data_IF_999925604852
#
_entry.id   IF_999925604852
#
_cell.length_a   1.000
_cell.length_b   1.000
_cell.length_c   1.000
_cell.angle_alpha   90.00
_cell.angle_beta   90.00
_cell.angle_gamma   90.00
#
_symmetry.space_group_name_H-M   'P 1'
#
loop_
_entity.id
_entity.type
_entity.pdbx_description
1 polymer ?
#
# COMPACT_ATOMS: atom_id res chain seq x y z
N UNK A 1 -18.85 -3.14 -16.95
CA UNK A 1 -18.38 -3.06 -17.99
C UNK A 1 -17.27 -1.78 -18.26
N UNK A 2 -15.62 -1.95 -17.50
CA UNK A 2 -15.33 -0.15 -17.89
C UNK A 2 -15.10 -0.33 -19.03
N UNK A 3 -15.99 1.15 -19.06
CA UNK A 3 -15.37 1.85 -20.22
C UNK A 3 -13.93 2.23 -20.30
N UNK A 4 -12.87 2.16 -20.93
CA UNK A 4 -11.74 2.33 -21.06
C UNK A 4 -11.76 3.72 -21.82
N UNK A 5 -11.28 5.09 -21.20
CA UNK A 5 -11.56 6.54 -21.18
C UNK A 5 -10.68 6.56 -22.21
N UNK A 6 -9.52 5.85 -23.07
CA UNK A 6 -8.57 5.86 -23.90
C UNK A 6 -9.11 4.42 -25.10
N UNK A 7 -9.50 4.95 -26.08
CA UNK A 7 -9.63 4.20 -27.66
C UNK A 7 -8.39 3.92 -28.69
N UNK A 8 -8.28 3.24 -28.77
CA UNK A 8 -7.54 3.10 -29.98
C UNK A 8 -5.87 3.28 -29.46
N UNK A 9 -5.40 3.46 -30.78
CA UNK A 9 -3.44 3.71 -30.70
C UNK A 9 -2.88 4.24 -29.01
N UNK A 10 -3.48 5.35 -28.79
CA UNK A 10 -2.83 6.07 -27.73
C UNK A 10 -2.51 5.12 -26.49
N UNK A 11 -3.73 4.07 -26.17
CA UNK A 11 -4.12 3.24 -24.90
C UNK A 11 -2.80 2.28 -25.62
N UNK A 12 -2.91 1.74 -26.73
CA UNK A 12 -1.36 0.47 -27.04
C UNK A 12 -0.10 1.30 -26.55
N UNK A 13 0.22 2.68 -27.17
CA UNK A 13 1.05 3.27 -26.79
C UNK A 13 1.52 3.32 -25.44
N UNK A 14 0.70 3.87 -24.92
CA UNK A 14 0.97 3.67 -23.36
C UNK A 14 1.30 2.83 -22.56
N UNK A 15 0.60 1.60 -22.65
CA UNK A 15 1.21 0.38 -22.34
C UNK A 15 2.23 -0.28 -22.56
N UNK A 16 2.43 -0.23 -24.05
CA UNK A 16 3.79 -0.55 -24.07
C UNK A 16 5.11 0.23 -23.60
N UNK A 17 4.91 1.43 -23.35
CA UNK A 17 6.01 2.79 -22.73
C UNK A 17 6.07 2.13 -21.49
N UNK A 18 4.73 1.55 -20.74
CA UNK A 18 4.63 1.08 -19.61
C UNK A 18 5.38 -0.45 -18.98
N UNK A 19 5.08 -1.32 -19.99
CA UNK A 19 5.77 -2.27 -20.44
C UNK A 19 7.01 -1.93 -20.67
N UNK A 20 7.89 -1.54 -21.44
CA UNK A 20 9.50 -1.27 -21.68
C UNK A 20 9.94 -0.05 -20.13
N UNK A 21 9.25 -0.01 -19.05
CA UNK A 21 9.73 0.82 -17.88
C UNK A 21 8.55 0.23 -16.61
N UNK A 22 8.91 -0.86 -16.36
CA UNK A 22 7.89 -1.32 -15.37
C UNK A 22 8.19 -0.99 -13.91
N UNK A 23 7.82 -0.28 -13.50
CA UNK A 23 7.75 0.30 -12.40
C UNK A 23 6.51 -0.39 -10.88
N UNK A 24 7.01 -0.62 -9.67
CA UNK A 24 6.05 -0.92 -8.60
C UNK A 24 5.43 0.40 -8.40
N UNK A 25 4.07 0.44 -8.84
CA UNK A 25 3.20 1.43 -8.00
C UNK A 25 3.11 1.28 -6.30
N UNK A 26 3.68 0.23 -5.32
CA UNK A 26 3.67 -0.29 -4.58
C UNK A 26 4.55 0.68 -3.96
N UNK A 27 6.18 -0.02 -4.69
CA UNK A 27 7.36 0.39 -4.62
C UNK A 27 7.89 1.92 -4.62
N UNK A 28 6.87 3.01 -5.13
CA UNK A 28 7.03 3.99 -5.13
C UNK A 28 6.68 4.48 -3.64
N UNK A 29 5.81 4.15 -3.24
CA UNK A 29 5.23 4.49 -1.89
C UNK A 29 6.20 4.58 -0.41
N UNK A 30 7.23 3.38 -0.75
CA UNK A 30 7.92 3.12 0.25
C UNK A 30 8.64 4.44 1.08
N UNK A 31 9.25 5.08 -0.02
CA UNK A 31 9.97 6.16 0.24
C UNK A 31 9.04 7.62 1.21
N UNK A 32 8.29 7.66 0.85
CA UNK A 32 6.75 8.37 1.64
C UNK A 32 6.73 7.36 3.11
N UNK A 33 6.37 6.10 3.14
CA UNK A 33 6.43 5.66 4.72
C UNK A 33 7.46 6.13 5.37
N UNK A 34 8.84 6.06 4.62
CA UNK A 34 10.11 6.05 5.23
C UNK A 34 10.07 7.24 5.99
N UNK A 35 9.76 8.12 5.49
CA UNK A 35 9.65 9.77 5.54
C UNK A 35 8.52 10.42 6.50
N UNK A 36 7.72 8.69 6.91
CA UNK A 36 5.88 9.35 8.03
C UNK A 36 6.41 8.16 9.53
N UNK A 37 7.50 7.75 9.55
CA UNK A 37 7.85 6.45 10.73
C UNK A 37 7.39 7.33 11.84
N UNK A 38 6.95 6.70 13.11
CA UNK A 38 6.68 7.17 14.40
C UNK A 38 8.07 7.33 15.08
N UNK A 39 7.77 8.48 16.09
CA UNK A 39 8.58 8.98 16.56
C UNK A 39 9.30 7.21 18.06
N UNK A 40 8.18 6.46 18.11
CA UNK A 40 8.56 5.10 19.14
C UNK A 40 8.92 4.10 17.84
N UNK A 41 9.47 3.38 17.96
CA UNK A 41 9.97 2.20 16.88
C UNK A 41 10.45 0.86 17.39
N UNK A 42 9.57 0.46 18.15
CA UNK A 42 9.33 -0.95 19.06
C UNK A 42 8.73 -1.95 17.88
N UNK A 43 7.74 -2.06 17.78
CA UNK A 43 7.58 -2.81 16.66
C UNK A 43 6.40 -2.30 15.37
N UNK A 44 7.04 -2.99 14.39
CA UNK A 44 5.81 -2.31 12.95
C UNK A 44 5.13 -4.06 12.30
N UNK A 45 4.00 -3.74 12.00
CA UNK A 45 3.16 -4.44 11.34
C UNK A 45 2.99 -3.92 10.07
N UNK A 46 3.17 -4.82 9.18
CA UNK A 46 2.86 -4.41 7.39
C UNK A 46 2.07 -5.68 7.12
N UNK A 47 0.75 -5.08 6.74
CA UNK A 47 -0.30 -6.04 6.42
C UNK A 47 -0.64 -6.34 5.17
N UNK A 48 -0.46 -7.13 4.38
CA UNK A 48 -0.05 -7.67 3.44
C UNK A 48 1.05 -7.54 2.66
N UNK A 49 2.14 -7.84 3.16
CA UNK A 49 3.32 -7.50 3.17
C UNK A 49 3.96 -8.36 2.02
N UNK A 50 2.92 -8.98 0.85
CA UNK A 50 3.87 -9.66 -0.55
C UNK A 50 4.82 -10.38 -0.71
N UNK A 51 5.82 -9.53 -1.18
CA UNK A 51 7.19 -9.62 -1.57
C UNK A 51 8.03 -9.51 -0.46
N UNK A 52 7.51 -9.06 0.98
CA UNK A 52 8.41 -8.04 1.62
C UNK A 52 9.40 -6.95 1.51
N UNK A 53 9.27 -6.25 0.26
CA UNK A 53 10.08 -5.35 -0.18
C UNK A 53 10.22 -4.30 0.78
N UNK A 54 8.80 -3.57 1.57
CA UNK A 54 8.69 -2.87 2.41
C UNK A 54 8.74 -3.63 3.91
N UNK A 55 8.67 -4.34 4.20
CA UNK A 55 9.29 -5.41 5.84
C UNK A 55 10.55 -5.16 5.73
N UNK A 56 11.60 -5.48 4.55
CA UNK A 56 12.81 -5.32 4.61
C UNK A 56 13.59 -3.97 4.82
N UNK A 57 12.88 -3.15 3.94
CA UNK A 57 13.02 -1.69 4.18
C UNK A 57 12.73 -1.05 5.53
N UNK A 58 11.45 -1.62 6.33
CA UNK A 58 11.74 -1.10 7.71
C UNK A 58 12.73 -1.72 8.56
N UNK A 59 12.64 -2.98 8.12
CA UNK A 59 13.82 -3.42 9.44
C UNK A 59 15.19 -2.74 9.86
N UNK A 60 15.75 -1.80 9.22
CA UNK A 60 16.76 -1.10 10.50
C UNK A 60 16.18 0.05 11.33
N UNK A 61 15.14 0.03 11.11
CA UNK A 61 14.73 1.57 11.52
C UNK A 61 13.74 1.01 12.95
N UNK A 62 12.94 -0.60 12.78
CA UNK A 62 12.85 -1.00 14.47
C UNK A 62 13.29 -2.33 15.23
N UNK A 63 12.86 -1.95 16.30
CA UNK A 63 13.33 -3.21 16.76
C UNK A 63 12.98 -4.54 16.47
N UNK A 64 11.43 -4.09 15.69
CA UNK A 64 10.99 -5.59 15.68
C UNK A 64 9.90 -5.43 13.95
N UNK A 65 10.17 -6.20 13.27
CA UNK A 65 8.89 -5.85 11.86
C UNK A 65 8.36 -6.72 11.87
N UNK A 66 6.89 -7.02 11.64
CA UNK A 66 6.24 -8.41 11.60
C UNK A 66 5.09 -7.84 10.16
N UNK A 67 5.73 -9.06 9.11
CA UNK A 67 4.85 -9.09 7.72
C UNK A 67 3.98 -10.13 8.27
N UNK A 68 2.46 -9.67 7.79
CA UNK A 68 1.24 -10.56 7.73
C UNK A 68 0.92 -10.41 6.04
N UNK A 69 0.92 -11.67 6.09
CA UNK A 69 -0.07 -12.28 4.31
C UNK A 69 -0.83 -13.66 5.01
N UNK A 70 -2.13 -13.39 4.09
CA UNK A 70 -2.85 -14.35 4.11
C UNK A 70 -2.04 -15.64 3.07
N UNK A 71 -1.57 -15.10 2.32
CA UNK A 71 -1.09 -16.02 1.09
C UNK A 71 0.49 -16.78 1.32
N UNK A 72 0.03 -18.19 1.56
CA UNK A 72 1.78 -18.84 2.07
C UNK A 72 2.92 -18.69 1.04
N UNK A 73 2.46 -18.31 -0.16
CA UNK A 73 3.46 -18.11 -1.38
C UNK A 73 4.25 -16.51 -0.74
N UNK A 74 3.24 -15.77 -0.42
CA UNK A 74 3.99 -14.55 -0.43
C UNK A 74 4.54 -14.26 0.71
N UNK A 75 3.86 -14.91 2.16
CA UNK A 75 4.98 -15.45 3.12
C UNK A 75 6.45 -16.08 3.07
N UNK A 76 6.35 -16.99 2.03
CA UNK A 76 7.75 -17.58 2.06
C UNK A 76 8.19 -16.83 1.38
N UNK A 77 8.10 -15.53 0.49
CA UNK A 77 8.93 -15.02 -0.52
C UNK A 77 9.18 -13.85 0.80
N UNK A 78 8.50 -13.39 1.07
CA UNK A 78 8.54 -12.61 2.30
C UNK A 78 10.19 -12.68 2.92
N UNK A 79 10.05 -14.03 3.75
CA UNK A 79 11.20 -14.61 4.28
C UNK A 79 12.26 -14.83 3.45
N UNK A 80 12.20 -15.27 2.30
CA UNK A 80 13.32 -15.11 1.89
C UNK A 80 14.02 -13.93 1.18
N UNK A 81 13.25 -13.02 0.77
CA UNK A 81 13.73 -11.66 1.18
C UNK A 81 14.65 -10.38 2.49
N UNK A 82 13.86 -11.22 3.22
CA UNK A 82 14.38 -10.83 4.81
C UNK A 82 15.41 -11.60 5.45
N UNK A 83 16.14 -12.71 4.91
CA UNK A 83 16.57 -13.50 5.20
C UNK A 83 18.05 -13.36 5.33
N UNK A 84 18.68 -11.63 5.41
CA UNK A 84 19.80 -11.26 5.80
C UNK A 84 19.32 -10.34 7.31
N UNK A 85 17.98 -10.46 7.65
CA UNK A 85 17.55 -9.65 8.76
C UNK A 85 16.88 -10.33 9.66
N UNK A 86 17.71 -10.19 10.99
CA UNK A 86 17.06 -10.80 12.21
C UNK A 86 15.98 -10.50 13.23
N UNK A 87 15.32 -9.12 12.72
CA UNK A 87 14.33 -8.78 13.32
C UNK A 87 13.24 -8.78 12.93
N UNK A 88 12.82 -9.31 11.61
CA UNK A 88 11.76 -9.77 11.09
C UNK A 88 11.10 -10.94 11.53
N UNK A 89 9.83 -10.96 11.37
CA UNK A 89 8.86 -12.12 11.45
C UNK A 89 8.19 -12.31 10.58
N UNK A 90 7.25 -13.37 9.87
CA UNK A 90 6.60 -13.71 9.12
C UNK A 90 5.22 -14.68 9.44
N UNK A 91 4.22 -13.63 9.27
CA UNK A 91 3.27 -14.55 10.15
C UNK A 91 1.71 -14.47 9.19
N UNK A 92 0.91 -15.10 9.79
CA UNK A 92 -0.39 -15.64 8.98
C UNK A 92 -1.17 -14.48 9.93
N UNK A 93 -0.60 -14.09 11.21
CA UNK A 93 -1.42 -13.44 11.83
C UNK A 93 -2.69 -12.21 11.46
N UNK A 94 -4.12 -12.32 12.13
CA UNK A 94 -4.58 -10.82 11.98
C UNK A 94 -4.48 -9.83 12.84
N UNK A 95 -5.40 -8.52 12.49
CA UNK A 95 -4.86 -7.62 13.41
C UNK A 95 -5.89 -7.92 14.74
N UNK A 96 -6.93 -8.57 14.50
CA UNK A 96 -7.77 -8.88 16.14
C UNK A 96 -6.74 -9.70 17.10
N UNK A 97 -5.97 -10.26 16.76
CA UNK A 97 -4.86 -11.25 17.36
C UNK A 97 -4.18 -10.63 18.24
N UNK A 98 -3.88 -9.00 17.80
CA UNK A 98 -2.70 -8.08 18.60
C UNK A 98 -3.33 -7.52 20.15
N UNK A 99 -2.28 -7.38 20.80
CA UNK A 99 -3.13 -6.83 22.24
C UNK A 99 -3.08 -5.48 21.99
N UNK A 100 -3.85 -4.53 22.60
CA UNK A 100 -4.14 -3.21 22.56
C UNK A 100 -2.62 -2.53 22.91
N UNK A 101 -2.68 -1.30 21.75
CA UNK A 101 -1.40 -0.58 22.34
C UNK A 101 -0.24 -1.62 22.15
N UNK A 102 0.24 -2.17 21.34
CA UNK A 102 1.38 -2.72 21.31
C UNK A 102 1.97 -2.59 20.29
N UNK A 103 1.81 -1.61 18.90
CA UNK A 103 2.35 -1.84 17.80
C UNK A 103 2.47 -0.03 17.31
N UNK A 104 3.67 0.27 17.17
CA UNK A 104 3.81 1.81 16.76
C UNK A 104 4.14 2.32 15.36
N UNK A 105 3.75 1.25 14.24
CA UNK A 105 3.14 1.51 13.19
C UNK A 105 2.88 0.34 12.18
N UNK A 106 1.91 0.53 11.91
CA UNK A 106 0.82 -0.22 11.00
C UNK A 106 1.15 0.48 9.91
N UNK A 107 1.34 -0.42 8.54
CA UNK A 107 1.21 -0.42 7.13
C UNK A 107 0.29 -1.36 6.32
N UNK A 108 -0.42 -0.62 5.06
CA UNK A 108 -0.98 -1.22 4.45
C UNK A 108 -0.86 -0.98 2.94
N UNK A 109 -0.65 -1.58 2.07
CA UNK A 109 -0.46 -1.06 0.67
C UNK A 109 -0.96 -2.07 -0.26
N UNK A 110 -1.76 -1.61 -1.01
CA UNK A 110 -2.89 -2.11 -1.59
C UNK A 110 -3.53 -3.22 -1.27
N UNK A 111 -3.90 -3.13 0.41
CA UNK A 111 -4.74 -4.40 0.88
C UNK A 111 -6.01 -3.92 1.53
N UNK A 112 -6.27 -2.91 1.90
CA UNK A 112 -7.22 -2.55 2.44
C UNK A 112 -8.46 -2.77 1.58
N UNK A 113 -8.46 -2.70 0.63
CA UNK A 113 -9.70 -2.95 -0.34
C UNK A 113 -10.02 -4.56 -0.52
N UNK A 114 -9.49 -4.77 0.43
CA UNK A 114 -9.46 -6.79 0.48
C UNK A 114 -10.22 -6.89 1.49
N UNK A 115 -10.36 -5.86 2.46
CA UNK A 115 -10.57 -6.29 4.14
C UNK A 115 -11.95 -5.77 4.40
N UNK A 116 -12.64 -5.64 4.92
CA UNK A 116 -13.57 -5.18 6.45
C UNK A 116 -13.00 -3.44 6.30
N UNK A 117 -13.34 -2.41 5.85
CA UNK A 117 -12.88 -1.50 6.61
C UNK A 117 -12.93 -0.74 7.55
N UNK A 118 -14.57 -0.85 8.15
CA UNK A 118 -14.71 -0.23 9.63
C UNK A 118 -13.94 -1.37 10.54
N UNK A 119 -14.20 -2.97 10.20
CA UNK A 119 -13.47 -3.39 11.44
C UNK A 119 -11.81 -3.88 11.45
N UNK A 120 -11.53 -3.22 9.86
CA UNK A 120 -9.93 -2.94 9.97
C UNK A 120 -9.67 -2.02 10.57
N UNK A 121 -10.36 -0.56 10.57
CA UNK A 121 -10.05 0.73 11.23
C UNK A 121 -10.35 0.55 12.76
N UNK A 122 -10.89 -0.08 12.99
CA UNK A 122 -11.11 -0.60 14.34
C UNK A 122 -10.30 -1.07 15.21
N UNK A 123 -10.00 -2.71 14.41
CA UNK A 123 -8.64 -3.18 14.87
C UNK A 123 -7.34 -2.36 14.65
N UNK A 124 -6.90 -1.63 13.85
CA UNK A 124 -5.94 -0.25 13.80
C UNK A 124 -5.96 0.59 15.31
N UNK A 125 -7.27 0.80 15.41
CA UNK A 125 -7.31 1.96 16.68
C UNK A 125 -7.24 1.04 17.84
N UNK A 126 -7.45 0.16 17.74
CA UNK A 126 -7.20 -0.59 19.15
C UNK A 126 -5.50 -1.31 19.45
N UNK A 127 -5.12 -1.74 18.14
CA UNK A 127 -3.57 -1.94 18.66
C UNK A 127 -2.71 -1.20 18.22
N UNK A 128 -3.03 -0.27 17.81
CA UNK A 128 -1.97 0.91 18.04
C UNK A 128 -1.95 1.62 19.11
N UNK A 129 -0.04 1.84 19.32
CA UNK A 129 0.00 2.46 20.83
C UNK A 129 -0.05 3.96 20.92
N UNK A 130 -0.11 4.76 21.91
CA UNK A 130 -0.09 5.82 21.92
C UNK A 130 0.92 6.71 21.00
N UNK A 131 0.14 7.33 19.97
CA UNK A 131 1.37 8.24 19.13
C UNK A 131 1.97 7.62 18.49
N UNK A 132 1.30 6.15 18.37
CA UNK A 132 2.01 5.35 16.87
C UNK A 132 0.89 5.65 15.87
N UNK A 133 1.68 5.22 14.46
CA UNK A 133 1.39 5.75 12.98
C UNK A 133 0.35 4.22 12.27
N UNK A 134 -0.58 4.87 11.79
CA UNK A 134 -1.39 4.09 10.59
C UNK A 134 -1.04 4.67 8.91
N UNK A 135 -0.32 3.76 8.09
CA UNK A 135 -0.12 4.76 6.79
C UNK A 135 -0.30 3.69 5.81
N UNK A 136 -1.67 3.97 4.77
CA UNK A 136 -2.04 3.24 3.75
C UNK A 136 -2.02 3.85 2.74
N UNK A 137 -1.33 3.20 1.72
CA UNK A 137 -1.50 3.53 0.33
C UNK A 137 -2.75 2.61 -0.21
N UNK A 138 -3.93 3.08 -0.44
CA UNK A 138 -4.95 2.06 -0.97
C UNK A 138 -5.33 2.82 -2.22
N UNK A 139 -6.28 1.96 -2.71
CA UNK A 139 -7.32 2.00 -4.25
C UNK A 139 -8.57 1.80 -3.80
N UNK A 140 -9.37 3.02 -4.84
CA UNK A 140 -10.60 3.09 -4.74
C UNK A 140 -11.93 3.46 -5.97
N UNK A 141 -12.47 2.94 -5.88
CA UNK A 141 -13.47 2.54 -7.29
C UNK A 141 -13.68 4.22 -7.45
N UNK A 142 -13.41 4.93 -9.02
CA UNK A 142 -13.74 5.81 -9.11
C UNK A 142 -15.07 6.19 -9.41
N UNK A 143 -15.37 7.09 -8.64
CA UNK A 143 -16.91 7.29 -8.67
C UNK A 143 -17.65 8.51 -8.79
N UNK A 144 -16.94 9.56 -8.81
CA UNK A 144 -16.83 11.08 -8.93
C UNK A 144 -16.08 11.56 -9.61
N UNK A 145 -16.45 12.77 -10.42
CA UNK A 145 -16.05 13.33 -11.42
C UNK A 145 -14.13 13.98 -10.87
N UNK A 146 -14.11 13.84 -9.88
CA UNK A 146 -12.76 14.40 -9.10
C UNK A 146 -11.56 12.67 -9.14
N UNK A 147 -12.18 12.09 -8.62
CA UNK A 147 -12.16 10.66 -9.31
C UNK A 147 -11.11 10.54 -10.73
N UNK A 148 -11.88 10.70 -11.04
CA UNK A 148 -11.89 10.67 -13.34
C UNK A 148 -10.93 11.65 -13.15
N UNK A 149 -10.79 12.40 -12.78
CA UNK A 149 -9.50 13.66 -12.93
C UNK A 149 -8.13 13.19 -12.52
N UNK A 150 -8.10 12.51 -11.11
CA UNK A 150 -6.98 11.78 -10.86
C UNK A 150 -6.63 10.58 -11.63
N UNK A 151 -7.69 9.69 -12.01
CA UNK A 151 -6.92 8.63 -12.95
C UNK A 151 -6.72 9.12 -14.22
N UNK A 152 -7.27 10.64 -15.08
CA UNK A 152 -6.32 10.96 -16.05
C UNK A 152 -5.30 11.96 -15.96
N UNK A 153 -4.87 12.10 -14.95
CA UNK A 153 -3.59 12.39 -14.32
C UNK A 153 -3.00 11.48 -14.00
N UNK A 154 -3.37 10.29 -13.59
CA UNK A 154 -2.62 9.29 -13.18
C UNK A 154 -1.99 8.52 -14.32
N UNK A 155 -3.15 8.40 -15.93
CA UNK A 155 -2.75 7.90 -16.60
C UNK A 155 -1.21 8.59 -17.59
N UNK A 156 -1.30 9.81 -17.51
CA UNK A 156 -0.59 10.89 -18.22
C UNK A 156 0.96 10.53 -17.40
N UNK A 157 0.96 10.56 -15.87
CA UNK A 157 2.25 10.45 -15.43
C UNK A 157 2.72 9.20 -14.79
N UNK A 158 2.10 7.76 -15.04
CA UNK A 158 2.89 6.83 -14.84
C UNK A 158 3.55 6.47 -16.01
N UNK A 159 3.45 6.96 -16.97
CA UNK A 159 4.50 6.92 -18.07
C UNK A 159 5.84 7.80 -18.18
N UNK A 160 5.90 8.66 -17.67
CA UNK A 160 6.77 9.45 -16.81
C UNK A 160 7.44 8.93 -15.64
N UNK A 161 6.70 8.79 -14.69
CA UNK A 161 7.41 8.11 -13.62
C UNK A 161 8.23 6.84 -14.04
N UNK A 162 7.81 6.26 -14.49
CA UNK A 162 8.18 4.60 -14.82
C UNK A 162 9.50 5.26 -15.57
N UNK A 163 9.53 5.95 -16.58
CA UNK A 163 10.90 6.65 -17.37
C UNK A 163 11.72 7.13 -16.39
N UNK A 164 11.43 7.68 -15.41
CA UNK A 164 12.35 8.72 -14.59
C UNK A 164 13.02 7.82 -13.81
N UNK A 165 12.25 6.85 -12.84
CA UNK A 165 12.67 5.73 -12.18
C UNK A 165 13.44 4.65 -12.65
N UNK A 166 13.15 4.11 -13.90
CA UNK A 166 13.73 3.10 -14.61
C UNK A 166 14.60 3.76 -15.92
N UNK A 167 15.25 4.34 -16.52
CA UNK A 167 15.75 4.71 -17.42
C UNK A 167 16.04 3.86 -18.74
N UNK A 168 16.26 3.38 -18.17
CA UNK A 168 17.00 1.36 -19.15
C UNK A 168 15.88 0.51 -19.41
N UNK A 169 15.40 0.13 -20.54
CA UNK A 169 14.04 -0.69 -20.39
C UNK A 169 14.83 -1.93 -19.92
N UNK A 170 13.68 -2.94 -19.02
CA UNK A 170 13.99 -4.11 -18.83
C UNK A 170 14.38 -5.46 -19.55
N UNK A 171 14.82 -5.98 -19.36
CA UNK A 171 15.13 -6.73 -20.75
C UNK A 171 13.68 -7.48 -20.78
N UNK A 172 12.86 -7.80 -22.01
CA UNK A 172 11.49 -8.13 -22.03
C UNK A 172 11.74 -10.00 -21.18
N UNK A 173 10.94 -10.25 -20.77
CA UNK A 173 10.37 -11.72 -19.95
C UNK A 173 10.82 -11.60 -18.34
N UNK A 174 10.88 -10.61 -17.40
CA UNK A 174 10.24 -10.63 -16.06
C UNK A 174 9.28 -9.81 -15.60
N UNK A 175 8.45 -9.90 -16.12
CA UNK A 175 7.09 -9.75 -15.47
C UNK A 175 6.61 -10.42 -14.31
N UNK A 176 6.92 -9.80 -13.06
CA UNK A 176 7.01 -10.57 -11.78
C UNK A 176 5.13 -10.88 -11.67
N UNK A 177 5.22 -12.88 -11.32
CA UNK A 177 3.38 -12.74 -11.55
C UNK A 177 2.74 -12.67 -10.96
N UNK A 178 1.98 -12.38 -11.96
CA UNK A 178 0.47 -11.53 -11.27
C UNK A 178 0.32 -11.71 -9.94
N UNK A 179 -0.11 -10.41 -9.08
CA UNK A 179 -0.71 -10.32 -7.49
C UNK A 179 -2.49 -10.79 -8.05
N UNK A 180 -2.77 -11.73 -7.04
CA UNK A 180 -4.25 -11.59 -7.12
C UNK A 180 -4.80 -10.31 -6.75
N UNK A 181 -5.32 -9.48 -8.28
CA UNK A 181 -6.27 -8.07 -7.77
C UNK A 181 -7.89 -8.21 -8.02
N UNK A 182 -8.58 -7.81 -7.01
CA UNK A 182 -9.64 -7.58 -7.03
C UNK A 182 -9.68 -6.12 -6.74
N UNK A 183 -10.40 -5.68 -7.96
CA UNK A 183 -10.95 -4.62 -8.32
C UNK A 183 -11.62 -3.83 -6.82
N UNK A 184 -11.32 -2.20 -6.61
CA UNK A 184 -12.03 -1.94 -5.10
C UNK A 184 -13.75 -1.68 -5.34
N UNK A 185 -14.22 -1.86 -4.51
CA UNK A 185 -15.75 -1.82 -4.77
C UNK A 185 -16.38 -0.69 -3.81
N UNK A 186 -15.45 0.08 -2.97
CA UNK A 186 -15.66 1.67 -2.67
C UNK A 186 -15.02 2.53 -2.94
N UNK A 187 -15.77 3.54 -3.14
CA UNK A 187 -14.76 5.01 -3.66
C UNK A 187 -14.36 5.38 -2.84
N UNK A 188 -13.40 7.06 -3.24
CA UNK A 188 -12.72 7.56 -2.01
C UNK A 188 -13.78 7.94 -1.28
N UNK A 189 -14.47 8.62 -1.74
CA UNK A 189 -15.32 9.00 -0.22
C UNK A 189 -16.55 8.52 0.39
N UNK A 190 -16.36 6.83 0.20
CA UNK A 190 -17.18 5.84 1.16
C UNK A 190 -15.82 5.49 1.77
N UNK A 191 -14.74 5.45 1.54
CA UNK A 191 -14.02 5.17 2.57
C UNK A 191 -13.39 6.23 2.91
N UNK A 192 -13.20 6.92 2.66
CA UNK A 192 -13.00 8.81 3.39
C UNK A 192 -14.14 8.63 5.02
N UNK A 193 -15.57 8.55 4.28
CA UNK A 193 -16.37 8.21 5.89
C UNK A 193 -15.76 7.12 6.41
N UNK A 194 -15.69 6.10 6.49
CA UNK A 194 -15.60 5.20 7.28
C UNK A 194 -13.85 5.78 8.35
N UNK A 195 -13.27 6.38 7.33
CA UNK A 195 -11.50 6.58 7.69
C UNK A 195 -12.37 8.04 8.88
N UNK A 196 -12.68 9.00 8.57
CA UNK A 196 -13.35 10.39 9.08
C UNK A 196 -14.25 9.94 10.43
N UNK A 197 -14.99 8.59 10.44
CA UNK A 197 -15.88 8.76 11.71
C UNK A 197 -14.81 7.61 12.57
N UNK A 198 -13.78 6.88 12.13
CA UNK A 198 -13.38 5.43 13.18
C UNK A 198 -11.90 6.69 13.98
N UNK A 199 -11.24 6.96 12.81
CA UNK A 199 -9.81 7.71 13.09
C UNK A 199 -9.87 9.02 13.27
N UNK A 200 -10.45 9.74 14.02
CA UNK A 200 -10.64 11.12 13.88
C UNK A 200 -9.36 11.80 14.02
N UNK A 201 -9.23 13.04 12.77
CA UNK A 201 -7.71 13.59 12.65
C UNK A 201 -7.09 13.05 11.61
N UNK A 202 -7.31 11.81 10.84
CA UNK A 202 -6.89 10.67 9.78
C UNK A 202 -7.00 11.95 8.44
N UNK A 203 -5.70 12.01 7.94
CA UNK A 203 -5.94 12.61 6.00
C UNK A 203 -5.86 11.87 5.32
N UNK A 204 -6.57 11.60 5.06
CA UNK A 204 -6.61 10.91 3.29
C UNK A 204 -6.82 11.97 2.06
N UNK A 205 -5.33 11.87 0.80
CA UNK A 205 -5.57 12.16 -0.11
C UNK A 205 -5.31 11.46 -1.16
N UNK A 206 -6.06 11.87 -2.57
CA UNK A 206 -5.79 11.32 -3.66
C UNK A 206 -3.84 11.72 -3.99
N UNK A 207 -3.93 10.42 -4.76
CA UNK A 207 -2.04 10.03 -5.11
C UNK A 207 -1.87 9.84 -6.67
N UNK A 208 -0.83 10.29 -7.29
CA UNK A 208 -0.95 9.48 -8.60
C UNK A 208 -0.46 7.71 -8.26
N UNK A 209 -0.54 7.53 -9.49
CA UNK A 209 -0.57 5.70 -9.66
C UNK A 209 -2.05 4.92 -9.36
N UNK A 210 -3.54 5.85 -9.40
CA UNK A 210 -4.47 5.36 -9.32
C UNK A 210 -4.73 4.73 -7.29
N UNK A 211 -3.80 5.84 -6.67
CA UNK A 211 -3.80 5.67 -5.06
C UNK A 211 -4.17 6.58 -4.64
N UNK A 212 -4.73 6.34 -3.37
CA UNK A 212 -4.62 7.36 -2.13
C UNK A 212 -4.04 7.22 -1.05
N UNK A 213 -3.33 7.90 -0.18
CA UNK A 213 -3.01 7.79 1.25
C UNK A 213 -3.71 8.12 2.38
N UNK A 214 -3.84 7.14 3.24
CA UNK A 214 -4.25 7.45 4.49
C UNK A 214 -3.06 7.60 5.57
N UNK A 215 -3.30 8.37 6.58
CA UNK A 215 -2.11 8.97 7.18
C UNK A 215 -2.72 9.40 8.43
N UNK A 216 -2.53 8.50 10.00
CA UNK A 216 -3.00 8.75 11.31
C UNK A 216 -2.17 8.87 12.00
N UNK A 217 -2.06 9.15 13.14
CA UNK A 217 -1.39 8.97 14.26
C UNK A 217 -2.47 8.71 15.82
N UNK A 218 -1.95 7.84 16.20
CA UNK A 218 -3.31 7.70 17.35
C UNK A 218 -3.05 8.78 18.75
N UNK A 219 -3.77 9.20 19.16
CA UNK A 219 -3.62 10.67 19.94
C UNK A 219 -2.87 10.01 21.21
N UNK A 220 -1.94 10.51 21.74
CA UNK A 220 -0.82 10.15 23.41
C UNK A 220 -1.95 10.04 24.58
#
# INVERSE_FOLDING_TARGET
MGTSLIGGKGAQWVQALNARHPWSHNDYFHSWILANLPSRRREAVDVGCGRGGLVHSLAPYFDHVTGVDIDSDMRRRTGLACSDVTNVTVSERQLDSWADESVDLITMIAVLHHLDIDDTLRHVERVLAPNGRLLVVGMAAPRSPRDLLWDAVSIVTNPLIGFVGHPWPSPAGKQPAPFPVKDPVLSFDEVKRSVDAILPGATMRHRVGFRHTIEWAKPG
#
